data_IF_898009630268
#
_entry.id   IF_898009630268
#
_cell.length_a   1.000
_cell.length_b   1.000
_cell.length_c   1.000
_cell.angle_alpha   90.00
_cell.angle_beta   90.00
_cell.angle_gamma   90.00
#
_symmetry.space_group_name_H-M   'P 1'
#
loop_
_entity.id
_entity.type
_entity.pdbx_description
1 polymer ?
#
# COMPACT_ATOMS: atom_id res chain seq x y z
N UNK A 1 9.33 -13.75 -40.45
CA UNK A 1 8.17 -12.98 -40.46
C UNK A 1 7.29 -13.90 -39.32
N UNK A 2 7.36 -15.39 -39.41
CA UNK A 2 6.10 -16.36 -38.26
C UNK A 2 6.67 -16.28 -36.76
N UNK A 3 8.10 -16.48 -36.61
CA UNK A 3 8.74 -16.88 -35.63
C UNK A 3 8.98 -15.13 -34.82
N UNK A 4 9.05 -14.41 -35.60
CA UNK A 4 9.04 -13.07 -34.94
C UNK A 4 7.51 -12.48 -34.17
N UNK A 5 6.54 -12.74 -34.97
CA UNK A 5 5.17 -12.49 -34.43
C UNK A 5 4.98 -13.19 -33.39
N UNK A 6 4.98 -14.55 -32.79
CA UNK A 6 5.51 -15.81 -31.72
C UNK A 6 5.84 -15.37 -31.04
N UNK A 7 7.22 -14.41 -31.00
CA UNK A 7 8.12 -14.03 -29.86
C UNK A 7 7.30 -12.58 -29.31
N UNK A 8 6.87 -11.88 -30.29
CA UNK A 8 5.60 -10.53 -29.98
C UNK A 8 4.74 -11.17 -28.89
N UNK A 9 4.06 -12.38 -29.07
CA UNK A 9 2.89 -12.53 -28.64
C UNK A 9 3.54 -13.42 -27.15
N UNK A 10 4.89 -13.85 -27.12
CA UNK A 10 4.60 -14.79 -26.18
C UNK A 10 5.33 -13.12 -24.87
N UNK A 11 6.02 -12.82 -25.43
CA UNK A 11 6.53 -11.34 -24.89
C UNK A 11 5.24 -10.69 -24.21
N UNK A 12 4.55 -10.29 -24.54
CA UNK A 12 3.30 -9.76 -24.38
C UNK A 12 2.14 -10.34 -23.37
N UNK A 13 1.94 -11.95 -23.25
CA UNK A 13 1.52 -12.39 -22.44
C UNK A 13 2.76 -12.87 -20.98
N UNK A 14 3.86 -12.98 -21.56
CA UNK A 14 4.54 -12.62 -20.20
C UNK A 14 4.83 -11.14 -19.53
N UNK A 15 4.39 -10.38 -19.83
CA UNK A 15 4.69 -9.22 -19.44
C UNK A 15 2.83 -8.67 -18.97
N UNK A 16 1.71 -9.31 -19.43
CA UNK A 16 0.72 -9.26 -19.06
C UNK A 16 0.55 -10.46 -17.82
N UNK A 17 1.27 -11.50 -17.82
CA UNK A 17 1.21 -12.47 -16.11
C UNK A 17 1.97 -11.87 -14.98
N UNK A 18 3.25 -11.16 -15.80
CA UNK A 18 3.50 -10.37 -14.14
C UNK A 18 2.90 -9.35 -14.02
N UNK A 19 2.41 -8.30 -14.78
CA UNK A 19 1.37 -7.44 -14.30
C UNK A 19 -0.08 -8.19 -13.34
N UNK A 20 -0.31 -9.52 -13.78
CA UNK A 20 -1.59 -9.80 -13.34
C UNK A 20 -1.18 -10.42 -11.44
N UNK A 21 0.00 -10.33 -11.47
CA UNK A 21 0.36 -11.10 -10.14
C UNK A 21 0.57 -10.13 -9.09
N UNK A 22 0.27 -8.87 -9.25
CA UNK A 22 -0.21 -8.11 -8.35
C UNK A 22 -1.27 -8.04 -7.73
N UNK A 23 -1.24 -8.42 -6.25
CA UNK A 23 -2.93 -8.50 -5.84
C UNK A 23 -3.60 -7.65 -6.54
N UNK A 24 -5.37 -8.11 -6.83
CA UNK A 24 -6.47 -7.22 -7.09
C UNK A 24 -6.72 -6.25 -6.17
N UNK A 25 -6.28 -5.25 -6.16
CA UNK A 25 -7.41 -4.49 -5.27
C UNK A 25 -7.42 -2.62 -6.72
N UNK A 26 -8.42 -2.43 -6.78
CA UNK A 26 -8.56 -0.91 -7.58
C UNK A 26 -8.48 0.21 -6.32
N UNK A 27 -7.48 0.68 -6.09
CA UNK A 27 -6.98 1.42 -5.38
C UNK A 27 -5.40 2.21 -5.52
N UNK A 28 -5.41 3.54 -5.99
CA UNK A 28 -4.13 4.72 -5.45
C UNK A 28 -2.91 3.92 -5.99
N UNK A 29 -2.05 3.58 -6.92
CA UNK A 29 -0.45 3.17 -6.82
C UNK A 29 -0.11 3.47 -5.02
N UNK A 30 0.15 1.85 -4.35
CA UNK A 30 0.78 2.09 -3.39
C UNK A 30 1.72 3.24 -2.83
N UNK A 31 1.37 4.65 -2.78
CA UNK A 31 2.17 5.73 -2.39
C UNK A 31 2.46 6.18 -1.07
N UNK A 32 3.53 5.92 -0.44
CA UNK A 32 3.49 6.42 1.15
C UNK A 32 3.23 7.51 1.43
N UNK A 33 3.34 8.73 0.29
CA UNK A 33 3.60 10.04 0.55
C UNK A 33 2.10 10.56 0.80
N UNK A 34 1.48 9.83 -0.05
CA UNK A 34 -0.30 10.09 0.63
C UNK A 34 -0.62 10.60 1.91
N UNK A 35 0.39 9.58 2.75
CA UNK A 35 0.00 9.34 4.10
C UNK A 35 1.01 10.28 4.99
N UNK A 36 1.20 11.44 4.25
CA UNK A 36 2.26 12.41 5.01
C UNK A 36 1.07 13.47 5.96
N UNK A 37 -0.54 13.35 5.68
CA UNK A 37 -0.73 14.11 6.47
C UNK A 37 -1.14 13.55 7.76
N UNK A 38 -0.31 12.11 8.03
CA UNK A 38 -0.22 11.52 9.28
C UNK A 38 0.98 11.55 9.99
N UNK A 39 2.00 11.95 9.44
CA UNK A 39 3.06 12.47 10.03
C UNK A 39 2.98 12.93 11.48
N UNK A 40 2.44 13.76 11.26
CA UNK A 40 2.22 14.50 13.05
C UNK A 40 1.50 13.94 13.61
N UNK A 41 0.55 12.91 13.68
CA UNK A 41 0.14 11.65 14.36
C UNK A 41 1.28 10.85 14.96
N UNK A 42 1.69 10.75 14.02
CA UNK A 42 3.15 9.30 14.20
C UNK A 42 3.75 10.10 14.96
N UNK A 43 4.18 11.39 14.88
CA UNK A 43 6.06 11.79 15.46
C UNK A 43 5.33 12.51 16.64
N UNK A 44 3.99 13.01 17.01
CA UNK A 44 4.17 13.45 18.49
C UNK A 44 2.65 12.55 19.09
N UNK A 45 2.00 11.40 18.55
CA UNK A 45 1.23 10.38 19.34
C UNK A 45 -0.55 11.34 19.06
N UNK A 46 -0.23 12.61 18.73
CA UNK A 46 -1.18 13.64 18.05
C UNK A 46 -2.38 12.82 17.47
N UNK A 47 -3.87 13.34 17.52
CA UNK A 47 -5.18 12.61 16.76
C UNK A 47 -5.35 12.65 15.77
N UNK A 48 -4.96 11.93 14.88
CA UNK A 48 -5.12 11.95 13.16
C UNK A 48 -6.80 12.69 12.68
N UNK A 49 -5.94 13.44 11.83
CA UNK A 49 -6.72 14.36 10.98
C UNK A 49 -7.83 13.67 9.97
N UNK A 50 -8.76 14.29 9.71
CA UNK A 50 -9.91 13.30 8.57
C UNK A 50 -9.21 13.15 7.44
N UNK A 51 -8.27 13.97 6.97
CA UNK A 51 -7.75 13.80 5.96
C UNK A 51 -6.82 12.27 6.33
N UNK A 52 -5.43 12.37 7.30
CA UNK A 52 -4.96 11.33 7.75
C UNK A 52 -5.90 10.05 7.40
N UNK A 53 -7.49 9.80 8.26
CA UNK A 53 -8.05 8.97 7.78
C UNK A 53 -8.20 8.31 7.21
N UNK A 54 -8.59 9.42 5.82
CA UNK A 54 -9.28 9.21 4.60
C UNK A 54 -8.34 8.51 3.79
N UNK A 55 -7.23 8.87 3.98
CA UNK A 55 -5.88 8.51 2.97
C UNK A 55 -5.52 7.15 3.51
N UNK A 56 -5.40 6.66 4.90
CA UNK A 56 -5.74 5.27 5.36
C UNK A 56 -6.38 4.59 4.85
N UNK A 57 -7.98 4.99 4.78
CA UNK A 57 -8.91 4.32 4.43
C UNK A 57 -8.94 3.89 2.71
N UNK A 58 -7.95 4.72 2.44
CA UNK A 58 -8.18 4.14 0.56
C UNK A 58 -6.68 3.19 0.26
N UNK A 59 -5.84 3.46 1.41
CA UNK A 59 -4.67 2.57 1.34
C UNK A 59 -4.58 1.04 2.11
N UNK A 60 -5.67 0.97 2.48
CA UNK A 60 -5.96 -0.08 3.59
C UNK A 60 -5.19 -1.57 2.90
N UNK A 61 -5.48 -1.56 1.55
CA UNK A 61 -5.33 -2.93 0.62
C UNK A 61 -3.60 -2.47 0.51
N UNK A 62 -3.17 -1.60 0.90
CA UNK A 62 -1.53 -1.75 0.72
C UNK A 62 -0.86 -1.94 1.75
N UNK A 63 -1.25 -1.98 3.09
CA UNK A 63 -1.00 -2.27 4.37
C UNK A 63 -0.63 -3.14 4.73
N UNK A 64 -0.33 -4.54 3.90
CA UNK A 64 0.41 -5.62 3.86
C UNK A 64 1.92 -5.52 2.84
N UNK A 65 1.34 -4.75 1.94
CA UNK A 65 2.66 -4.34 1.49
C UNK A 65 3.93 -3.54 2.10
N UNK A 66 3.06 -2.69 2.35
CA UNK A 66 4.08 -1.67 3.72
C UNK A 66 4.40 -2.55 4.67
N UNK A 67 3.71 -3.58 5.26
CA UNK A 67 4.52 -4.41 6.19
C UNK A 67 5.25 -4.93 6.11
N UNK A 68 5.47 -5.19 4.63
CA UNK A 68 6.27 -6.65 4.10
C UNK A 68 7.97 -5.40 3.91
N UNK A 69 7.85 -4.57 3.29
CA UNK A 69 8.97 -3.49 2.97
C UNK A 69 9.89 -3.50 4.38
N UNK A 70 11.00 -3.90 4.73
CA UNK A 70 11.46 -3.43 5.91
C UNK A 70 11.85 -2.13 6.27
N UNK A 71 11.98 -1.30 5.28
CA UNK A 71 12.01 -0.14 5.36
C UNK A 71 11.03 0.70 5.88
N UNK A 72 9.18 0.43 5.55
CA UNK A 72 7.93 0.73 6.34
C UNK A 72 7.66 -0.08 7.35
N UNK A 73 8.12 -1.51 7.34
CA UNK A 73 7.64 -2.20 8.48
C UNK A 73 7.95 -1.20 9.83
N UNK A 74 8.91 -1.13 10.31
CA UNK A 74 9.34 -0.45 11.82
C UNK A 74 8.40 0.51 11.72
N UNK A 75 8.09 1.52 11.03
CA UNK A 75 6.76 2.90 11.38
C UNK A 75 5.21 2.11 11.28
N UNK A 76 4.73 1.20 10.60
CA UNK A 76 3.71 0.83 10.67
C UNK A 76 3.78 -0.26 11.83
N UNK A 77 4.40 -1.00 12.04
CA UNK A 77 4.41 -1.49 13.66
C UNK A 77 4.19 -1.23 14.51
N UNK A 78 4.84 0.59 14.31
CA UNK A 78 5.22 1.50 15.81
C UNK A 78 3.47 1.59 16.65
N UNK A 79 3.73 1.25 17.85
CA UNK A 79 2.72 1.59 18.74
C UNK A 79 1.75 3.03 18.55
N UNK A 80 2.70 4.37 17.73
CA UNK A 80 1.86 5.46 17.05
C UNK A 80 0.74 5.38 15.84
N UNK A 81 1.66 4.40 15.12
CA UNK A 81 0.73 4.05 13.82
C UNK A 81 -0.69 2.84 14.28
N UNK A 82 -0.23 2.05 14.73
CA UNK A 82 -1.23 1.51 15.90
C UNK A 82 -2.94 1.64 16.17
N UNK A 83 -2.33 2.86 16.99
CA UNK A 83 -3.09 4.15 17.74
C UNK A 83 -4.15 4.76 16.52
N UNK A 84 -3.07 5.25 15.50
CA UNK A 84 -4.02 6.11 14.74
C UNK A 84 -5.02 5.04 13.84
N UNK A 85 -4.47 4.03 13.06
CA UNK A 85 -4.64 2.70 12.54
C UNK A 85 -6.94 2.58 13.42
N UNK A 86 -6.20 2.68 14.45
CA UNK A 86 -7.18 2.35 15.49
C UNK A 86 -8.41 3.12 15.40
N UNK A 87 -7.78 4.94 15.87
CA UNK A 87 -8.75 6.19 15.91
C UNK A 87 -9.62 6.45 15.19
N UNK A 88 -8.86 5.85 13.36
CA UNK A 88 -9.08 5.90 12.03
C UNK A 88 -10.58 4.93 12.32
N UNK A 89 -10.91 3.82 13.02
CA UNK A 89 -11.64 2.74 12.80
C UNK A 89 -11.26 1.96 12.13
N UNK A 90 -9.61 1.40 11.49
CA UNK A 90 -9.09 0.73 10.57
C UNK A 90 -8.88 -0.48 11.87
N UNK A 91 -8.34 -1.67 10.82
CA UNK A 91 -7.51 -2.58 11.58
C UNK A 91 -6.71 -2.76 10.81
N UNK A 92 -5.51 -2.90 10.63
CA UNK A 92 -3.94 -3.52 10.75
C UNK A 92 -4.22 -5.12 10.06
N UNK A 93 -4.68 -4.78 8.85
CA UNK A 93 -4.48 -6.49 8.85
C UNK A 93 -3.40 -7.71 8.84
N UNK A 94 -4.05 -9.07 9.08
CA UNK A 94 -2.44 -9.78 9.33
C UNK A 94 -2.33 -10.26 7.62
N UNK A 95 -1.09 -9.97 7.77
CA UNK A 95 0.08 -9.85 6.14
C UNK A 95 1.37 -10.95 7.13
#
# INVERSE_FOLDING_TARGET
MKQQQLVAVAMAVLVLVLAGVVGGASAASCDVSQLAPCAPALSSGAAPTSACCSSLKAQRSCFCQYAKNPAYARYINSPNAKKIIASCGLTVPRC
#
